data_IF_287439438607
#
_entry.id   IF_287439438607
#
_cell.length_a   1.000
_cell.length_b   1.000
_cell.length_c   1.000
_cell.angle_alpha   90.00
_cell.angle_beta   90.00
_cell.angle_gamma   90.00
#
_symmetry.space_group_name_H-M   'P 1'
#
loop_
_entity.id
_entity.type
_entity.pdbx_description
1 polymer ?
#
# COMPACT_ATOMS: atom_id res chain seq x y z
N UNK A 1 -14.50 4.51 -9.88
CA UNK A 1 -13.75 3.43 -9.46
C UNK A 1 -13.98 2.27 -10.30
N UNK A 2 -12.99 1.89 -11.45
CA UNK A 2 -13.05 0.59 -11.61
C UNK A 2 -12.88 -0.78 -10.91
N UNK A 3 -12.93 -0.86 -9.54
CA UNK A 3 -13.06 -1.31 -8.15
C UNK A 3 -14.88 -1.57 -7.79
N UNK A 4 -15.86 -0.34 -8.33
CA UNK A 4 -16.97 -0.55 -8.32
C UNK A 4 -17.87 -1.67 -9.25
N UNK A 5 -16.93 -1.62 -10.21
CA UNK A 5 -17.28 -3.31 -11.53
C UNK A 5 -16.85 -4.96 -10.26
N UNK A 6 -16.06 -4.76 -9.56
CA UNK A 6 -15.53 -6.33 -8.79
C UNK A 6 -16.84 -6.99 -8.61
N UNK A 7 -16.51 -8.40 -8.60
CA UNK A 7 -17.56 -9.46 -7.98
C UNK A 7 -17.44 -9.77 -6.73
N UNK A 8 -18.15 -10.57 -6.52
CA UNK A 8 -18.02 -10.77 -5.10
C UNK A 8 -16.77 -11.99 -4.78
N UNK A 9 -16.61 -12.68 -5.78
CA UNK A 9 -15.29 -13.31 -5.90
C UNK A 9 -14.03 -12.46 -5.47
N UNK A 10 -13.69 -11.44 -6.25
CA UNK A 10 -12.71 -10.37 -6.52
C UNK A 10 -12.99 -9.37 -5.48
N UNK A 11 -13.88 -9.35 -4.91
CA UNK A 11 -13.71 -8.53 -3.48
C UNK A 11 -13.40 -9.40 -1.99
N UNK A 12 -13.51 -10.51 -2.30
CA UNK A 12 -12.56 -11.54 -1.35
C UNK A 12 -11.75 -12.09 -1.57
N UNK A 13 -10.69 -12.24 -3.18
CA UNK A 13 -9.18 -11.78 -3.35
C UNK A 13 -8.79 -10.67 -3.22
N UNK A 14 -8.91 -9.34 -2.99
CA UNK A 14 -8.73 -8.47 -2.56
C UNK A 14 -8.40 -8.49 -0.75
N UNK A 15 -9.71 -8.61 -0.07
CA UNK A 15 -9.23 -9.22 1.34
C UNK A 15 -8.02 -9.81 1.37
N UNK A 16 -8.10 -11.14 0.89
CA UNK A 16 -7.87 -12.45 1.01
C UNK A 16 -5.96 -12.14 0.67
N UNK A 17 -5.70 -11.96 -0.57
CA UNK A 17 -4.55 -11.91 -1.51
C UNK A 17 -3.51 -10.75 -1.53
N UNK A 18 -4.72 -9.28 -0.92
CA UNK A 18 -4.14 -8.02 -1.09
C UNK A 18 -3.74 -7.43 0.36
N UNK A 19 -5.25 -7.18 1.09
CA UNK A 19 -5.30 -6.69 2.32
C UNK A 19 -4.52 -7.52 3.08
N UNK A 20 -5.10 -8.53 3.50
CA UNK A 20 -4.46 -9.47 4.46
C UNK A 20 -2.78 -9.46 4.92
N UNK A 21 -2.28 -9.94 3.63
CA UNK A 21 -0.39 -9.88 3.24
C UNK A 21 0.40 -8.54 4.45
N UNK A 22 -0.87 -7.43 3.60
CA UNK A 22 -0.18 -5.73 3.79
C UNK A 22 -0.47 -6.00 4.97
N UNK A 23 -1.55 -5.94 5.94
CA UNK A 23 -2.14 -6.09 7.05
C UNK A 23 -0.49 -6.86 7.68
N UNK A 24 -0.71 -7.92 7.47
CA UNK A 24 0.76 -8.66 8.63
C UNK A 24 2.23 -7.99 8.36
N UNK A 25 2.36 -8.14 6.45
CA UNK A 25 3.91 -7.39 6.79
C UNK A 25 4.40 -6.23 6.99
N UNK A 26 3.05 -5.12 6.45
CA UNK A 26 3.54 -3.72 7.32
C UNK A 26 3.51 -3.88 8.69
N UNK A 27 2.42 -4.38 9.41
CA UNK A 27 2.60 -3.97 10.70
C UNK A 27 3.65 -4.69 11.72
N UNK A 28 4.81 -5.85 11.13
CA UNK A 28 5.27 -6.24 11.54
C UNK A 28 6.81 -4.86 11.18
N UNK A 29 6.97 -4.73 10.07
CA UNK A 29 7.85 -3.36 9.97
C UNK A 29 7.62 -1.87 10.32
N UNK A 30 6.51 -1.50 10.57
CA UNK A 30 6.09 -0.72 11.26
C UNK A 30 6.44 -0.90 12.59
N UNK A 31 6.05 -2.09 13.69
CA UNK A 31 6.33 -2.16 14.83
C UNK A 31 8.12 -1.87 15.03
N UNK A 32 9.13 -2.59 14.30
CA UNK A 32 10.61 -2.56 14.39
C UNK A 32 11.00 -1.25 13.79
N UNK A 33 9.99 -0.34 13.38
CA UNK A 33 10.32 1.44 12.88
C UNK A 33 10.25 1.85 13.85
N UNK A 34 9.21 1.41 14.44
CA UNK A 34 8.73 2.63 15.56
C UNK A 34 9.20 2.40 17.09
N UNK A 35 9.66 1.15 17.02
CA UNK A 35 10.63 1.01 18.39
C UNK A 35 12.37 1.86 17.64
N UNK A 36 12.35 1.66 16.53
CA UNK A 36 13.97 2.00 16.51
C UNK A 36 13.83 3.89 16.61
N UNK A 37 12.59 4.20 15.91
CA UNK A 37 12.61 5.77 15.61
C UNK A 37 12.11 6.24 16.68
N UNK A 38 11.45 5.68 18.32
CA UNK A 38 11.27 6.38 19.68
C UNK A 38 12.93 6.27 19.90
N UNK A 39 14.09 5.48 20.14
CA UNK A 39 15.04 5.10 20.70
C UNK A 39 16.28 6.38 19.88
N UNK A 40 16.00 7.26 18.62
CA UNK A 40 17.11 8.18 17.97
C UNK A 40 16.25 8.97 17.15
N UNK A 41 16.28 10.27 17.61
CA UNK A 41 16.04 11.57 17.01
C UNK A 41 16.32 11.61 15.13
N UNK A 42 17.70 11.22 15.06
CA UNK A 42 18.49 10.59 13.80
C UNK A 42 17.70 10.08 12.82
N UNK A 43 17.36 8.82 13.62
CA UNK A 43 16.64 7.78 12.61
C UNK A 43 15.18 7.90 12.81
N UNK A 44 14.33 8.56 13.56
CA UNK A 44 12.93 9.06 13.49
C UNK A 44 13.42 10.05 11.91
N UNK A 45 14.29 10.92 11.61
CA UNK A 45 14.07 12.15 10.73
C UNK A 45 14.30 11.48 9.40
N UNK A 46 15.51 10.15 9.56
CA UNK A 46 15.88 9.33 8.01
C UNK A 46 14.12 8.64 7.74
N UNK A 47 13.92 8.24 8.60
CA UNK A 47 12.57 7.09 8.51
C UNK A 47 11.29 7.48 8.55
N UNK A 48 10.78 8.96 9.12
CA UNK A 48 9.10 9.43 9.37
C UNK A 48 8.49 8.89 7.93
N UNK A 49 9.01 9.89 6.71
CA UNK A 49 8.22 9.33 5.41
C UNK A 49 8.12 7.80 5.03
N UNK A 50 9.25 7.54 5.52
CA UNK A 50 8.33 6.00 4.94
C UNK A 50 8.28 4.96 5.84
N UNK A 51 8.27 5.21 7.63
CA UNK A 51 6.80 5.12 8.58
C UNK A 51 5.55 5.38 8.03
N UNK A 52 5.42 6.80 7.65
CA UNK A 52 4.15 7.46 7.22
C UNK A 52 3.30 6.72 6.13
N UNK A 53 4.10 6.91 4.94
CA UNK A 53 3.46 5.75 3.27
C UNK A 53 3.29 4.49 3.78
N UNK A 54 4.07 3.68 4.71
CA UNK A 54 3.98 2.40 5.45
C UNK A 54 2.62 2.14 5.77
N UNK A 55 2.46 2.76 6.75
CA UNK A 55 0.92 3.30 7.86
C UNK A 55 0.02 3.58 7.16
N UNK A 56 -0.49 4.50 5.98
CA UNK A 56 -1.09 4.75 5.57
C UNK A 56 -1.77 3.70 4.60
N UNK A 57 -0.93 3.07 4.16
CA UNK A 57 -1.27 1.67 3.09
C UNK A 57 -1.95 1.01 4.45
N UNK A 58 -1.16 0.12 5.22
CA UNK A 58 -1.32 -0.57 6.32
C UNK A 58 -2.55 -0.18 7.06
N UNK A 59 -3.05 0.93 7.33
CA UNK A 59 -4.31 1.40 8.05
C UNK A 59 -5.86 1.58 7.21
N UNK A 60 -5.22 1.60 5.83
CA UNK A 60 -6.06 1.88 4.80
C UNK A 60 -6.62 -0.26 4.18
N UNK A 61 -5.59 -0.57 4.35
CA UNK A 61 -6.10 -2.70 4.23
C UNK A 61 -7.08 -2.57 5.21
N UNK A 62 -6.72 -2.25 6.66
CA UNK A 62 -7.47 -2.87 7.42
C UNK A 62 -8.49 -2.05 8.14
N UNK A 63 -8.86 -1.01 7.64
CA UNK A 63 -10.11 0.28 7.27
C UNK A 63 -11.08 -0.52 6.09
N UNK A 64 -10.40 -0.99 5.37
CA UNK A 64 -10.92 -1.92 3.53
C UNK A 64 -11.45 -2.95 4.00
N UNK A 65 -10.84 -3.80 4.88
CA UNK A 65 -11.70 -5.27 5.60
C UNK A 65 -12.78 -4.75 6.37
N UNK A 66 -12.26 -3.83 7.21
CA UNK A 66 -13.52 -3.60 8.10
C UNK A 66 -14.68 -3.18 7.56
N UNK A 67 -14.27 -2.33 6.82
CA UNK A 67 -15.65 -1.34 5.44
C UNK A 67 -16.62 -2.20 4.94
N UNK A 68 -15.61 -2.41 4.50
CA UNK A 68 -16.28 -4.32 3.58
C UNK A 68 -17.30 -4.93 4.01
N UNK A 69 -17.24 -5.68 5.11
CA UNK A 69 -17.42 -6.14 6.24
C UNK A 69 -19.00 -5.89 6.69
N UNK A 70 -18.74 -4.51 7.37
CA UNK A 70 -19.36 -3.71 8.69
C UNK A 70 -20.85 -2.95 7.86
N UNK A 71 -20.38 -2.88 5.99
CA UNK A 71 -20.97 -2.36 5.37
C UNK A 71 -21.97 -3.77 4.42
N UNK A 72 -21.86 -4.33 4.82
CA UNK A 72 -22.09 -5.60 3.70
C UNK A 72 -22.32 -5.69 2.39
N UNK A 73 -21.16 -4.98 1.71
CA UNK A 73 -20.44 -5.01 0.68
C UNK A 73 -20.67 -6.38 -0.10
N UNK A 74 -20.16 -7.55 0.41
CA UNK A 74 -19.88 -8.39 -0.37
C UNK A 74 -21.92 -9.34 -0.42
N UNK A 75 -22.35 -8.55 0.65
CA UNK A 75 -24.31 -8.67 0.24
C UNK A 75 -24.68 -8.14 -0.78
N UNK A 76 -24.57 -6.79 -0.61
CA UNK A 76 -24.64 -6.06 -1.82
C UNK A 76 -24.49 -6.40 -3.23
N UNK A 77 -23.11 -7.03 -3.51
CA UNK A 77 -22.18 -7.24 -5.01
C UNK A 77 -23.52 -8.49 -5.19
N UNK A 78 -23.54 -9.32 -3.98
CA UNK A 78 -24.52 -10.65 -4.66
C UNK A 78 -25.90 -10.63 -5.13
N UNK A 79 -26.66 -9.21 -4.67
CA UNK A 79 -27.59 -9.05 -4.90
C UNK A 79 -27.50 -8.38 -6.35
N UNK A 80 -26.64 -8.02 -6.52
CA UNK A 80 -26.16 -6.97 -8.13
C UNK A 80 -25.55 -8.01 -9.23
N UNK A 81 -25.03 -9.14 -8.77
CA UNK A 81 -24.91 -10.29 -9.32
C UNK A 81 -26.31 -10.95 -10.02
N UNK A 82 -27.06 -11.41 -8.99
CA UNK A 82 -28.36 -12.22 -9.01
C UNK A 82 -29.35 -11.22 -9.82
N UNK A 83 -29.34 -9.85 -9.71
CA UNK A 83 -29.89 -8.97 -10.87
C UNK A 83 -29.66 -9.21 -12.13
N UNK A 84 -27.99 -9.41 -12.21
CA UNK A 84 -27.79 -9.56 -13.59
C UNK A 84 -27.95 -10.51 -14.29
N UNK A 85 -27.95 -11.98 -13.19
CA UNK A 85 -27.76 -13.54 -13.93
C UNK A 85 -29.57 -13.40 -14.25
N UNK A 86 -30.62 -12.77 -13.53
CA UNK A 86 -31.95 -12.81 -14.10
C UNK A 86 -31.95 -11.46 -15.49
N UNK A 87 -31.18 -10.70 -15.66
CA UNK A 87 -31.29 -9.30 -16.62
C UNK A 87 -30.84 -10.78 -18.29
N UNK A 88 -29.51 -11.39 -17.82
CA UNK A 88 -28.96 -12.13 -18.38
C UNK A 88 -30.09 -12.84 -19.71
N UNK A 89 -30.59 -13.68 -17.75
CA UNK A 89 -32.02 -14.77 -18.52
C UNK A 89 -33.03 -14.05 -19.59
N UNK A 90 -33.61 -13.11 -18.93
CA UNK A 90 -34.67 -12.17 -19.64
C UNK A 90 -34.02 -11.99 -21.00
N UNK A 91 -32.51 -11.28 -21.21
CA UNK A 91 -32.22 -10.98 -22.52
C UNK A 91 -32.02 -12.44 -23.33
N UNK A 92 -31.93 -13.62 -23.01
CA UNK A 92 -31.47 -15.01 -23.80
C UNK A 92 -29.98 -14.90 -24.46
N UNK A 93 -29.28 -14.13 -23.31
CA UNK A 93 -28.03 -13.57 -23.55
C UNK A 93 -26.95 -14.93 -22.87
N UNK A 94 -26.63 -15.63 -23.36
CA UNK A 94 -25.55 -16.94 -23.24
C UNK A 94 -24.24 -16.32 -22.51
N UNK A 95 -23.47 -15.23 -23.28
CA UNK A 95 -22.41 -14.71 -22.99
C UNK A 95 -22.66 -13.63 -21.49
N UNK A 96 -23.45 -13.46 -21.23
CA UNK A 96 -23.99 -12.44 -19.99
C UNK A 96 -24.05 -13.61 -18.69
N UNK A 97 -24.82 -14.40 -19.49
CA UNK A 97 -25.42 -15.32 -18.10
C UNK A 97 -24.20 -16.17 -17.76
N UNK A 98 -22.92 -16.36 -18.51
CA UNK A 98 -21.83 -17.26 -18.06
C UNK A 98 -20.53 -15.98 -17.68
N UNK A 99 -20.90 -14.90 -17.88
CA UNK A 99 -19.77 -13.99 -17.61
C UNK A 99 -19.43 -13.98 -16.04
N UNK A 100 -19.72 -14.27 -14.92
CA UNK A 100 -19.59 -14.16 -13.85
C UNK A 100 -19.26 -15.38 -12.92
N UNK A 101 -19.55 -16.64 -13.50
CA UNK A 101 -19.13 -17.60 -13.49
C UNK A 101 -17.26 -17.76 -13.78
N UNK A 102 -17.33 -17.06 -15.26
CA UNK A 102 -16.18 -17.66 -15.69
C UNK A 102 -15.19 -16.33 -14.73
N UNK A 103 -15.48 -15.04 -14.17
CA UNK A 103 -14.94 -14.53 -13.58
C UNK A 103 -14.35 -15.03 -12.04
N UNK A 104 -15.38 -15.76 -11.24
CA UNK A 104 -15.24 -16.88 -10.69
C UNK A 104 -14.00 -17.73 -10.61
N UNK A 105 -14.58 -18.41 -12.07
CA UNK A 105 -13.47 -19.64 -12.21
C UNK A 105 -12.00 -19.14 -12.39
N UNK A 106 -11.99 -17.97 -12.74
CA UNK A 106 -10.91 -17.36 -13.42
C UNK A 106 -10.06 -16.53 -11.44
N UNK A 107 -11.18 -16.19 -11.10
CA UNK A 107 -10.45 -15.41 -9.75
C UNK A 107 -10.00 -16.67 -8.73
N UNK A 108 -10.41 -17.98 -8.82
CA UNK A 108 -9.86 -18.81 -8.16
C UNK A 108 -8.64 -19.71 -8.30
N UNK A 109 -8.16 -19.05 -9.49
CA UNK A 109 -6.74 -19.53 -9.68
C UNK A 109 -5.80 -18.35 -9.73
N UNK A 110 -6.37 -17.48 -9.63
CA UNK A 110 -5.43 -15.97 -9.78
C UNK A 110 -5.11 -15.87 -8.40
N UNK A 111 -6.18 -15.77 -7.20
CA UNK A 111 -6.53 -15.55 -5.94
C UNK A 111 -5.02 -16.41 -5.47
N UNK A 112 -4.15 -17.42 -5.14
CA UNK A 112 -3.25 -18.20 -4.52
C UNK A 112 -2.09 -17.22 -5.14
N UNK A 113 -1.65 -16.91 -6.74
CA UNK A 113 -0.34 -16.17 -7.49
C UNK A 113 -0.95 -14.97 -6.99
N UNK A 114 -1.73 -14.11 -6.90
CA UNK A 114 -2.05 -12.20 -6.16
C UNK A 114 -1.48 -12.84 -4.71
N UNK A 115 -1.82 -13.58 -4.02
CA UNK A 115 -1.26 -13.96 -2.65
C UNK A 115 0.23 -13.70 -2.67
N UNK A 116 0.63 -14.63 -2.94
CA UNK A 116 2.05 -14.98 -3.06
C UNK A 116 2.89 -14.05 -4.15
N UNK A 117 2.12 -13.40 -4.96
CA UNK A 117 3.25 -11.91 -5.56
C UNK A 117 3.45 -10.98 -4.37
N UNK A 118 1.65 -10.42 -3.60
CA UNK A 118 1.45 -9.24 -2.95
C UNK A 118 2.75 -9.72 -1.85
N UNK A 119 2.95 -11.36 -1.16
CA UNK A 119 3.43 -11.60 -0.19
C UNK A 119 5.27 -10.95 -0.13
N UNK A 120 5.15 -11.46 -2.16
CA UNK A 120 6.89 -11.56 -2.09
C UNK A 120 6.90 -9.84 -2.69
N UNK A 121 6.02 -8.74 -2.99
CA UNK A 121 6.60 -7.75 -3.31
C UNK A 121 6.49 -6.30 -1.88
N UNK A 122 5.29 -6.90 -0.91
CA UNK A 122 5.74 -5.87 0.60
C UNK A 122 6.64 -6.45 1.37
N UNK A 123 7.22 -7.84 1.10
CA UNK A 123 8.29 -8.13 2.32
C UNK A 123 9.40 -7.82 1.61
N UNK A 124 9.83 -7.98 0.10
CA UNK A 124 11.48 -8.37 -0.76
C UNK A 124 11.65 -6.69 -1.17
N UNK A 125 10.50 -5.86 -1.82
CA UNK A 125 10.19 -4.58 -2.51
C UNK A 125 10.19 -3.67 -2.03
N UNK A 126 9.34 -3.91 -0.98
CA UNK A 126 8.57 -2.69 -0.26
C UNK A 126 8.91 -2.16 1.16
N UNK A 127 9.58 -3.69 1.77
CA UNK A 127 10.13 -3.13 3.06
C UNK A 127 11.65 -3.72 3.15
N UNK A 128 12.41 -4.41 2.54
CA UNK A 128 14.22 -4.43 2.85
C UNK A 128 14.77 -3.66 1.78
N UNK A 129 15.20 -2.90 2.31
CA UNK A 129 15.83 -2.00 1.02
C UNK A 129 17.13 -2.49 0.42
N UNK A 130 18.21 -3.22 1.36
CA UNK A 130 19.31 -3.74 1.02
C UNK A 130 19.26 -4.94 0.30
N UNK A 131 19.88 -5.19 -1.03
CA UNK A 131 20.04 -6.39 -1.86
C UNK A 131 19.64 -6.16 -2.94
N UNK A 132 19.29 -4.84 -3.17
CA UNK A 132 17.80 -4.25 -4.49
C UNK A 132 18.89 -3.96 -5.50
N UNK A 133 20.68 -4.52 -5.83
CA UNK A 133 21.27 -4.39 -6.88
C UNK A 133 21.95 -5.69 -7.37
N UNK A 134 21.51 -6.03 -8.89
CA UNK A 134 22.35 -7.15 -9.57
C UNK A 134 23.42 -6.54 -10.40
N UNK A 135 23.95 -7.85 -10.02
CA UNK A 135 25.19 -7.47 -11.11
C UNK A 135 25.91 -8.16 -12.34
N UNK A 136 24.56 -8.94 -12.69
CA UNK A 136 24.56 -9.83 -13.97
C UNK A 136 25.85 -9.09 -15.18
N UNK A 137 26.04 -8.09 -15.43
CA UNK A 137 25.94 -7.31 -16.78
C UNK A 137 27.73 -6.82 -16.11
N UNK A 138 28.14 -7.09 -15.36
CA UNK A 138 29.05 -7.29 -14.53
C UNK A 138 29.90 -8.18 -14.49
N UNK A 139 29.37 -9.37 -13.97
CA UNK A 139 29.60 -10.81 -14.29
C UNK A 139 29.82 -11.09 -15.58
N UNK A 140 29.15 -11.02 -16.49
CA UNK A 140 29.57 -10.92 -17.83
C UNK A 140 30.79 -10.25 -18.51
N UNK A 141 31.04 -9.33 -18.38
CA UNK A 141 32.29 -8.47 -18.32
C UNK A 141 33.29 -9.28 -18.14
N UNK A 142 33.14 -10.06 -16.72
CA UNK A 142 34.53 -10.60 -15.95
C UNK A 142 34.89 -12.16 -16.81
N UNK A 143 33.59 -12.55 -17.48
CA UNK A 143 33.96 -13.97 -17.51
C UNK A 143 34.21 -13.58 -19.27
N UNK A 144 34.10 -12.48 -20.02
CA UNK A 144 35.15 -12.20 -20.93
C UNK A 144 36.42 -11.61 -20.97
N UNK A 145 36.42 -11.12 -19.82
CA UNK A 145 38.07 -10.93 -19.60
C UNK A 145 38.38 -9.33 -20.35
N UNK A 146 36.92 -8.98 -20.55
CA UNK A 146 37.08 -7.12 -21.49
C UNK A 146 37.36 -5.65 -20.21
N UNK A 147 38.26 -5.65 -20.29
CA UNK A 147 39.30 -4.85 -19.44
C UNK A 147 38.47 -3.35 -19.32
N UNK A 148 38.31 -2.94 -20.22
CA UNK A 148 37.86 -1.61 -20.52
C UNK A 148 36.40 -1.51 -20.36
N UNK A 149 35.55 -2.61 -20.56
CA UNK A 149 34.26 -3.05 -19.62
C UNK A 149 34.20 -3.12 -18.75
N UNK A 150 35.03 -3.67 -17.92
CA UNK A 150 35.05 -3.89 -16.41
C UNK A 150 35.88 -2.58 -15.85
N UNK A 151 36.35 -2.49 -16.66
CA UNK A 151 36.96 -0.95 -15.78
C UNK A 151 35.60 0.18 -15.94
N UNK A 152 35.19 0.62 -16.86
CA UNK A 152 33.60 1.51 -17.02
C UNK A 152 32.50 0.56 -15.97
N UNK A 153 32.12 -0.64 -15.61
CA UNK A 153 31.79 -0.88 -14.61
C UNK A 153 31.78 -0.62 -13.36
N UNK A 154 33.12 -0.71 -12.62
CA UNK A 154 33.64 -0.31 -12.06
C UNK A 154 33.10 0.76 -11.33
N UNK A 155 33.47 1.44 -12.42
CA UNK A 155 33.10 3.52 -12.11
C UNK A 155 31.79 3.64 -11.93
N UNK A 156 30.53 2.90 -12.52
CA UNK A 156 29.38 2.83 -12.72
C UNK A 156 28.77 2.64 -11.45
N UNK A 157 29.69 1.13 -10.32
CA UNK A 157 28.89 1.04 -9.12
C UNK A 157 29.49 1.43 -7.98
N UNK A 158 30.48 2.85 -8.33
CA UNK A 158 30.48 3.90 -7.65
C UNK A 158 29.23 4.55 -7.35
N UNK A 159 28.49 5.29 -7.73
CA UNK A 159 26.90 5.97 -7.94
C UNK A 159 25.87 4.87 -7.47
N UNK A 160 26.24 3.46 -8.11
CA UNK A 160 25.65 2.44 -7.43
C UNK A 160 25.41 2.68 -5.72
N UNK A 161 26.64 2.22 -5.26
CA UNK A 161 26.73 2.25 -3.60
C UNK A 161 26.07 3.45 -3.13
N UNK A 162 26.84 5.01 -3.53
CA UNK A 162 26.60 5.86 -2.93
C UNK A 162 24.92 6.27 -2.39
N UNK A 163 24.16 5.47 -4.25
CA UNK A 163 22.68 5.19 -3.94
C UNK A 163 21.91 4.56 -2.67
N UNK A 164 22.58 3.35 -2.43
CA UNK A 164 22.27 2.79 -1.35
C UNK A 164 22.08 3.17 0.04
N UNK A 165 23.52 3.87 0.13
CA UNK A 165 24.12 3.95 1.04
C UNK A 165 23.79 5.83 1.29
N UNK A 166 22.53 5.92 0.50
CA UNK A 166 22.32 7.48 0.59
C UNK A 166 21.62 8.10 1.99
N UNK A 167 21.52 9.49 2.32
CA UNK A 167 20.67 9.48 3.74
C UNK A 167 19.78 9.56 4.43
N UNK A 168 18.81 8.75 3.64
CA UNK A 168 17.77 8.63 4.31
C UNK A 168 17.74 6.48 4.42
N UNK A 169 18.82 6.12 4.26
CA UNK A 169 19.15 5.03 4.66
C UNK A 169 19.69 4.82 5.93
N UNK A 170 19.37 3.61 6.55
CA UNK A 170 20.55 2.90 7.88
C UNK A 170 20.72 1.68 7.92
N UNK A 171 21.43 0.96 7.54
CA UNK A 171 21.93 -0.17 7.78
C UNK A 171 21.15 -1.18 8.53
N UNK A 172 21.46 -0.23 9.75
CA UNK A 172 21.01 -1.54 11.29
C UNK A 172 19.75 -1.65 11.49
N UNK A 173 18.83 -0.08 11.07
CA UNK A 173 17.36 -0.41 10.94
C UNK A 173 16.92 -1.17 9.72
N UNK A 174 17.95 -1.28 8.79
CA UNK A 174 16.78 -2.63 7.71
C UNK A 174 17.50 -3.76 7.91
N UNK A 175 18.88 -3.82 8.44
CA UNK A 175 18.91 -5.21 8.97
C UNK A 175 18.06 -5.70 9.89
N UNK A 176 17.31 -4.67 10.90
CA UNK A 176 16.37 -5.28 12.05
C UNK A 176 15.25 -5.98 11.39
N UNK A 177 14.77 -4.98 10.21
CA UNK A 177 13.46 -5.28 9.45
C UNK A 177 13.55 -6.50 8.73
N UNK A 178 14.75 -6.87 8.11
CA UNK A 178 15.29 -8.10 7.28
C UNK A 178 15.00 -9.53 8.76
N UNK A 179 15.46 -8.97 9.63
CA UNK A 179 15.54 -10.41 10.64
C UNK A 179 14.24 -10.41 11.08
N UNK A 180 13.01 -9.40 11.05
CA UNK A 180 11.67 -9.39 11.53
C UNK A 180 11.02 -10.00 10.09
N UNK A 181 11.27 -9.58 8.94
CA UNK A 181 10.46 -10.15 7.85
C UNK A 181 10.88 -11.61 7.11
N UNK A 182 12.32 -11.95 7.18
CA UNK A 182 12.39 -13.13 6.43
C UNK A 182 11.80 -14.24 7.02
N UNK A 183 12.03 -14.38 8.79
CA UNK A 183 10.79 -15.89 9.09
C UNK A 183 9.44 -15.75 9.22
N UNK A 184 8.90 -14.32 9.40
CA UNK A 184 7.65 -14.25 8.87
C UNK A 184 7.04 -14.34 7.33
N UNK A 185 8.17 -14.28 6.33
CA UNK A 185 7.55 -14.33 5.01
C UNK A 185 7.40 -16.19 4.72
N UNK A 186 8.53 -16.24 5.93
CA UNK A 186 8.42 -18.02 5.65
C UNK A 186 7.21 -18.42 6.26
N UNK A 187 6.56 -18.10 7.19
CA UNK A 187 5.46 -18.52 7.75
C UNK A 187 4.09 -18.46 6.96
N UNK A 188 4.40 -17.49 6.37
CA UNK A 188 3.31 -16.73 5.51
C UNK A 188 3.04 -17.93 3.95
N UNK A 189 3.90 -18.01 3.38
CA UNK A 189 4.10 -18.68 1.97
C UNK A 189 4.71 -19.96 2.28
N UNK A 190 4.30 -21.43 1.41
CA UNK A 190 4.70 -22.43 1.08
C UNK A 190 6.26 -23.18 1.16
N UNK A 191 7.13 -23.58 1.29
CA UNK A 191 8.73 -23.78 1.45
C UNK A 191 8.99 -23.93 -0.63
N UNK A 192 7.82 -24.74 -0.95
CA UNK A 192 8.00 -24.61 -2.62
C UNK A 192 7.93 -23.39 -3.21
N UNK A 193 6.92 -22.36 -2.64
CA UNK A 193 6.78 -21.12 -3.41
C UNK A 193 7.70 -19.94 -3.13
N UNK A 194 8.68 -20.15 -2.00
CA UNK A 194 9.68 -19.38 -1.74
C UNK A 194 10.57 -19.13 -2.60
N UNK A 195 10.96 -17.85 -2.83
CA UNK A 195 12.80 -17.64 -3.20
C UNK A 195 13.78 -18.12 -3.22
N UNK A 196 14.41 -18.64 -4.46
CA UNK A 196 15.54 -19.80 -3.90
C UNK A 196 16.36 -19.76 -2.79
N UNK A 197 16.35 -18.17 -2.47
CA UNK A 197 17.39 -17.83 -1.09
C UNK A 197 17.06 -18.65 0.40
N UNK A 198 15.96 -19.11 0.63
CA UNK A 198 15.30 -20.13 1.41
C UNK A 198 15.96 -21.26 1.49
N UNK A 199 16.30 -21.77 0.12
CA UNK A 199 17.05 -23.29 0.13
C UNK A 199 18.27 -22.47 0.40
N UNK A 200 19.07 -21.91 0.53
CA UNK A 200 20.39 -21.21 0.69
C UNK A 200 20.51 -21.10 2.35
N UNK A 201 19.30 -20.38 2.84
CA UNK A 201 18.93 -20.50 4.10
C UNK A 201 18.72 -21.89 4.90
N UNK A 202 18.12 -22.79 4.74
CA UNK A 202 18.15 -24.08 5.11
C UNK A 202 19.23 -25.14 4.70
N UNK A 203 19.96 -24.49 4.34
CA UNK A 203 21.07 -25.58 3.57
C UNK A 203 22.26 -25.46 4.54
N UNK A 204 22.82 -23.73 4.37
CA UNK A 204 24.16 -22.87 4.73
C UNK A 204 24.04 -22.42 6.69
N UNK A 205 22.54 -22.66 6.76
CA UNK A 205 22.20 -21.94 7.72
C UNK A 205 21.17 -22.75 8.94
N UNK A 206 20.97 -23.89 8.92
CA UNK A 206 19.53 -24.51 9.37
C UNK A 206 18.57 -24.31 9.55
N UNK A 207 17.87 -23.22 8.80
CA UNK A 207 16.60 -22.36 9.10
C UNK A 207 17.03 -21.08 9.84
N UNK A 208 18.34 -21.04 10.16
CA UNK A 208 18.22 -19.66 11.06
C UNK A 208 18.84 -18.22 10.14
N UNK A 209 17.61 -17.82 10.06
CA UNK A 209 17.17 -16.42 9.62
C UNK A 209 18.21 -15.27 10.17
N UNK A 210 18.24 -15.44 11.28
CA UNK A 210 18.81 -14.09 12.03
C UNK A 210 20.74 -14.08 11.59
N UNK A 211 20.84 -15.30 11.67
CA UNK A 211 22.38 -15.69 11.09
C UNK A 211 22.34 -15.53 9.60
N UNK A 212 21.68 -15.62 8.74
CA UNK A 212 21.71 -15.45 7.32
C UNK A 212 21.81 -13.99 7.17
N UNK A 213 20.80 -13.57 8.01
CA UNK A 213 20.54 -12.13 7.92
C UNK A 213 21.82 -11.21 8.59
N UNK A 214 22.37 -11.87 9.09
CA UNK A 214 23.92 -11.00 9.52
C UNK A 214 24.85 -11.54 8.75
N UNK A 215 24.89 -12.39 8.14
CA UNK A 215 26.13 -12.61 7.26
C UNK A 215 25.95 -11.81 5.73
N UNK A 216 24.58 -11.69 5.86
CA UNK A 216 24.36 -11.44 4.42
C UNK A 216 24.37 -9.13 4.39
N UNK A 217 23.74 -8.70 5.52
CA UNK A 217 24.13 -7.49 5.82
C UNK A 217 25.76 -7.39 6.14
N UNK A 218 26.83 -8.04 6.95
CA UNK A 218 28.35 -7.82 6.91
C UNK A 218 29.41 -8.23 6.27
N UNK A 219 28.70 -9.52 5.12
CA UNK A 219 30.14 -9.94 4.36
C UNK A 219 29.41 -9.49 2.83
N UNK A 220 28.32 -8.67 2.32
CA UNK A 220 27.98 -8.37 1.10
C UNK A 220 29.17 -7.34 0.57
N UNK A 221 29.36 -7.39 -0.71
CA UNK A 221 30.04 -6.28 -1.63
C UNK A 221 29.91 -5.14 -1.72
N UNK A 222 28.29 -4.76 -1.04
CA UNK A 222 27.53 -3.44 -0.81
C UNK A 222 27.48 -2.91 0.47
N UNK A 223 27.62 -3.83 1.67
CA UNK A 223 27.44 -3.93 2.71
C UNK A 223 28.41 -2.83 3.78
N UNK A 224 29.34 -2.70 3.45
CA UNK A 224 30.29 -1.26 4.03
C UNK A 224 31.38 -0.84 2.93
N UNK A 225 31.98 0.25 2.62
CA UNK A 225 32.62 0.69 2.08
C UNK A 225 33.92 -0.10 1.93
N UNK A 226 34.32 -0.42 3.20
CA UNK A 226 35.69 -1.09 2.76
C UNK A 226 35.40 -2.97 2.22
N UNK A 227 34.20 -3.88 1.82
CA UNK A 227 34.14 -4.62 1.26
C UNK A 227 33.75 -4.16 -0.33
N UNK A 228 32.93 -2.88 -0.68
CA UNK A 228 33.37 -2.28 -1.58
C UNK A 228 34.65 -1.98 -2.86
N UNK A 229 35.39 -1.15 -1.82
CA UNK A 229 36.33 -1.10 -2.56
C UNK A 229 37.64 -2.40 -2.60
N UNK A 230 37.78 -3.66 -1.87
CA UNK A 230 38.36 -4.95 -2.11
C UNK A 230 37.33 -5.27 -2.90
N UNK A 231 36.26 -5.29 -3.37
CA UNK A 231 36.02 -5.79 -4.79
C UNK A 231 35.64 -5.08 -6.27
N UNK A 232 36.00 -3.65 -5.99
CA UNK A 232 35.93 -3.12 -7.01
C UNK A 232 37.66 -2.40 -7.02
N UNK A 233 39.06 -3.02 -6.19
CA UNK A 233 40.02 -3.62 -6.38
C UNK A 233 40.63 -4.27 -6.92
N UNK A 234 39.87 -5.70 -7.01
CA UNK A 234 39.92 -6.84 -7.72
C UNK A 234 38.66 -7.66 -7.74
N UNK A 235 38.27 -7.50 -8.88
CA UNK A 235 36.56 -7.70 -8.98
C UNK A 235 36.93 -9.10 -9.71
N UNK A 236 35.88 -10.45 -9.15
CA UNK A 236 35.90 -11.58 -9.69
C UNK A 236 34.52 -12.35 -10.12
N UNK A 237 34.13 -12.85 -11.00
CA UNK A 237 32.80 -13.72 -10.80
C UNK A 237 32.78 -14.46 -9.53
N UNK A 238 33.89 -14.80 -8.54
CA UNK A 238 33.50 -16.01 -7.65
C UNK A 238 32.94 -14.80 -6.29
N UNK A 239 33.39 -13.61 -6.11
CA UNK A 239 32.74 -12.86 -5.54
C UNK A 239 31.36 -12.09 -5.64
N UNK A 240 30.81 -12.19 -6.82
CA UNK A 240 29.86 -11.94 -7.29
C UNK A 240 28.93 -13.03 -7.05
N UNK A 241 29.28 -14.76 -7.50
CA UNK A 241 28.36 -15.41 -7.13
C UNK A 241 28.34 -16.03 -6.09
N UNK A 242 29.15 -15.39 -4.92
CA UNK A 242 29.29 -15.88 -3.51
C UNK A 242 28.41 -14.94 -2.45
N UNK A 243 28.03 -13.71 -3.17
CA UNK A 243 27.86 -12.56 -2.10
C UNK A 243 26.31 -13.02 -2.23
N UNK A 244 25.83 -12.88 -0.82
CA UNK A 244 24.26 -13.55 -0.32
C UNK A 244 23.40 -12.32 -0.63
N UNK A 245 23.85 -11.28 -1.01
CA UNK A 245 23.13 -10.16 -1.06
C UNK A 245 22.46 -10.21 -2.77
N UNK A 246 23.41 -10.38 -3.49
CA UNK A 246 23.58 -10.86 -4.64
C UNK A 246 22.25 -11.78 -5.13
N UNK A 247 22.54 -12.89 -4.62
CA UNK A 247 21.84 -14.28 -4.74
C UNK A 247 20.41 -14.03 -4.13
N UNK A 248 20.35 -12.93 -2.93
CA UNK A 248 19.02 -12.77 -2.47
C UNK A 248 18.46 -12.13 -3.81
N UNK A 249 18.55 -11.11 -4.23
CA UNK A 249 18.30 -10.06 -5.10
C UNK A 249 18.06 -10.93 -5.92
N UNK A 250 18.75 -12.01 -7.15
CA UNK A 250 18.29 -12.43 -8.34
C UNK A 250 17.11 -13.74 -7.75
N UNK A 251 16.93 -14.14 -6.69
CA UNK A 251 16.20 -14.40 -5.80
C UNK A 251 14.85 -14.60 -6.22
N UNK A 252 14.66 -13.12 -5.72
CA UNK A 252 13.67 -12.44 -5.81
C UNK A 252 13.03 -11.98 -7.05
N UNK A 253 13.73 -11.88 -7.94
CA UNK A 253 13.22 -11.18 -9.40
C UNK A 253 12.84 -12.23 -10.15
N UNK A 254 13.47 -13.83 -9.88
CA UNK A 254 13.15 -14.09 -10.87
C UNK A 254 11.95 -15.33 -9.80
N UNK A 255 11.75 -15.00 -8.78
CA UNK A 255 10.31 -15.64 -8.41
C UNK A 255 8.98 -14.75 -9.01
N UNK A 256 9.47 -13.21 -8.48
CA UNK A 256 8.62 -12.34 -9.23
C UNK A 256 8.66 -12.27 -10.92
N UNK A 257 9.31 -12.51 -11.79
CA UNK A 257 9.20 -12.79 -12.51
C UNK A 257 8.12 -14.03 -13.51
N UNK A 258 8.59 -15.17 -12.74
CA UNK A 258 7.84 -16.14 -12.82
C UNK A 258 6.18 -15.51 -12.29
N UNK A 259 6.22 -15.41 -11.65
CA UNK A 259 4.48 -14.38 -11.03
C UNK A 259 4.24 -13.86 -12.16
N UNK A 260 4.93 -13.11 -12.55
CA UNK A 260 4.22 -11.67 -13.52
C UNK A 260 3.52 -12.46 -14.90
N UNK A 261 4.42 -13.73 -15.42
CA UNK A 261 4.48 -14.40 -16.49
C UNK A 261 3.12 -15.11 -16.53
N UNK A 262 2.97 -16.01 -14.89
CA UNK A 262 1.73 -16.67 -14.91
C UNK A 262 0.34 -15.90 -14.72
N UNK A 263 0.73 -14.33 -14.31
CA UNK A 263 -0.91 -13.76 -14.02
C UNK A 263 -1.08 -13.18 -15.64
N UNK A 264 -0.32 -12.80 -16.45
CA UNK A 264 -0.53 -12.27 -17.96
C UNK A 264 -1.75 -12.34 -18.37
N UNK A 265 -1.71 -13.53 -18.58
CA UNK A 265 -2.42 -14.31 -19.78
C UNK A 265 -4.19 -14.41 -19.42
N UNK A 266 -4.32 -14.43 -17.65
CA UNK A 266 -5.20 -14.21 -16.89
C UNK A 266 -5.52 -13.29 -16.61
N UNK A 267 -4.55 -12.02 -16.36
CA UNK A 267 -5.33 -10.94 -16.32
C UNK A 267 -5.90 -10.18 -17.28
N UNK A 268 -5.37 -10.30 -18.33
CA UNK A 268 -5.80 -10.53 -20.05
C UNK A 268 -6.99 -10.94 -20.20
N UNK A 269 -7.38 -12.12 -19.83
CA UNK A 269 -8.62 -12.92 -19.93
C UNK A 269 -10.23 -11.96 -18.91
N UNK A 270 -9.38 -11.92 -17.67
CA UNK A 270 -10.11 -10.99 -16.38
C UNK A 270 -10.44 -9.85 -17.40
N UNK A 271 -9.96 -8.92 -17.56
CA UNK A 271 -10.07 -7.29 -18.68
C UNK A 271 -11.09 -7.76 -19.05
N UNK A 272 -11.39 -8.72 -20.30
CA UNK A 272 -12.43 -9.08 -21.22
C UNK A 272 -13.00 -9.56 -20.53
N UNK A 273 -13.42 -10.16 -19.68
CA UNK A 273 -14.60 -11.05 -19.15
C UNK A 273 -15.06 -9.53 -18.47
N UNK A 274 -14.40 -8.46 -17.69
CA UNK A 274 -14.97 -7.21 -17.23
C UNK A 274 -15.41 -6.20 -18.21
N UNK A 275 -15.09 -6.20 -19.52
CA UNK A 275 -15.80 -5.13 -20.60
C UNK A 275 -17.19 -6.08 -20.80
N UNK A 276 -17.18 -7.47 -20.60
CA UNK A 276 -18.44 -8.04 -21.17
C UNK A 276 -19.51 -7.46 -20.05
N UNK A 277 -18.99 -7.58 -18.45
CA UNK A 277 -19.72 -7.77 -17.63
C UNK A 277 -20.24 -5.97 -17.26
N UNK A 278 -19.11 -5.26 -17.39
CA UNK A 278 -19.59 -3.54 -17.12
C UNK A 278 -20.58 -3.30 -18.64
N UNK A 279 -20.82 -3.65 -19.50
CA UNK A 279 -21.41 -3.50 -20.64
C UNK A 279 -22.83 -4.05 -19.95
N UNK A 280 -22.92 -5.46 -20.00
CA UNK A 280 -24.30 -5.62 -19.44
C UNK A 280 -24.60 -4.62 -18.17
N UNK A 281 -24.09 -4.62 -17.23
CA UNK A 281 -24.64 -3.77 -15.90
C UNK A 281 -25.13 -2.27 -16.66
N UNK A 282 -24.20 -1.71 -17.55
CA UNK A 282 -24.66 -0.35 -18.23
C UNK A 282 -26.25 -0.79 -19.21
N UNK A 283 -26.46 -2.08 -19.65
CA UNK A 283 -27.86 -1.84 -20.06
C UNK A 283 -29.01 -2.32 -19.40
N UNK A 284 -28.59 -2.52 -17.83
CA UNK A 284 -28.85 -3.13 -17.19
C UNK A 284 -30.18 -1.74 -16.24
N UNK A 285 -29.32 -0.24 -16.86
CA UNK A 285 -29.51 1.04 -15.99
C UNK A 285 -29.78 1.33 -14.24
N UNK A 286 -28.55 0.15 -14.32
CA UNK A 286 -28.89 0.09 -12.70
C UNK A 286 -28.33 1.54 -12.11
N UNK A 287 -28.36 2.34 -11.15
CA UNK A 287 -27.78 3.56 -10.70
C UNK A 287 -26.51 3.38 -9.75
N UNK A 288 -25.93 2.73 -10.86
CA UNK A 288 -23.99 2.60 -10.94
C UNK A 288 -23.22 3.67 -11.30
N UNK A 289 -22.55 4.51 -10.68
CA UNK A 289 -21.88 5.45 -11.20
C UNK A 289 -21.02 5.66 -12.48
N UNK A 290 -21.23 5.82 -13.37
CA UNK A 290 -21.22 6.23 -14.73
C UNK A 290 -19.83 6.45 -15.42
N UNK A 291 -19.18 7.38 -14.31
CA UNK A 291 -18.09 8.15 -14.51
C UNK A 291 -16.60 7.53 -14.76
N UNK A 292 -15.94 7.70 -15.34
CA UNK A 292 -14.68 7.11 -14.92
C UNK A 292 -13.75 7.53 -14.18
N UNK A 293 -12.65 6.60 -14.36
CA UNK A 293 -11.83 6.77 -13.33
C UNK A 293 -10.98 8.14 -13.58
N UNK A 294 -9.99 8.83 -12.51
CA UNK A 294 -9.08 9.89 -13.58
C UNK A 294 -8.19 9.74 -14.10
N UNK A 295 -7.78 10.64 -15.05
CA UNK A 295 -7.16 10.32 -15.68
C UNK A 295 -5.78 11.30 -16.26
N UNK A 296 -5.80 12.36 -14.97
CA UNK A 296 -4.76 13.33 -15.19
C UNK A 296 -5.41 14.49 -15.34
N UNK A 297 -6.70 14.60 -15.78
CA UNK A 297 -7.78 16.01 -16.14
C UNK A 297 -8.51 16.43 -14.70
N UNK A 298 -8.89 17.59 -14.98
CA UNK A 298 -9.70 18.12 -14.02
C UNK A 298 -10.90 17.23 -13.63
N UNK A 299 -10.95 17.07 -12.07
CA UNK A 299 -12.36 16.43 -12.39
C UNK A 299 -13.19 17.25 -10.73
N UNK A 300 -14.41 17.31 -11.14
CA UNK A 300 -15.41 17.68 -10.14
C UNK A 300 -16.46 16.74 -9.52
N UNK A 301 -16.15 16.46 -8.17
CA UNK A 301 -17.08 15.84 -7.18
C UNK A 301 -17.69 16.87 -6.80
N UNK A 302 -18.91 16.82 -6.67
CA UNK A 302 -20.25 17.79 -5.69
C UNK A 302 -20.89 16.49 -4.57
N UNK A 303 -21.22 17.69 -3.77
CA UNK A 303 -22.21 16.54 -2.56
C UNK A 303 -22.35 18.10 -1.68
N UNK A 304 -22.95 17.31 -0.25
CA UNK A 304 -23.58 18.44 0.94
C UNK A 304 -22.45 18.26 1.97
N UNK A 305 -22.46 19.10 3.12
CA UNK A 305 -21.89 19.24 3.73
C UNK A 305 -23.29 18.25 5.33
N UNK A 306 -22.59 17.45 5.53
CA UNK A 306 -24.00 16.54 6.28
C UNK A 306 -22.99 15.58 7.32
N UNK A 307 -23.68 15.74 8.96
CA UNK A 307 -23.47 14.61 9.45
C UNK A 307 -24.03 13.08 9.01
N UNK A 308 -23.33 12.12 9.82
CA UNK A 308 -24.01 10.83 10.01
C UNK A 308 -23.76 10.26 10.87
N UNK A 309 -24.99 8.57 10.95
CA UNK A 309 -24.89 7.66 12.27
C UNK A 309 -24.45 6.56 11.63
N UNK A 310 -22.95 6.36 11.99
CA UNK A 310 -22.30 4.96 11.66
C UNK A 310 -22.89 3.68 12.16
N UNK A 311 -23.55 3.76 13.52
CA UNK A 311 -24.77 2.66 13.86
C UNK A 311 -25.43 3.15 15.04
N UNK A 312 -26.29 2.20 15.21
CA UNK A 312 -27.38 2.58 16.11
C UNK A 312 -26.73 3.10 17.87
N UNK A 313 -27.63 4.05 17.89
CA UNK A 313 -27.57 5.47 19.35
C UNK A 313 -26.16 6.21 18.92
N UNK A 314 -25.68 6.44 17.78
CA UNK A 314 -23.99 6.91 17.46
C UNK A 314 -24.64 7.91 16.03
N UNK A 315 -24.20 9.21 16.77
CA UNK A 315 -24.22 10.72 15.51
C UNK A 315 -22.90 10.90 15.52
N UNK A 316 -22.37 11.67 14.19
CA UNK A 316 -21.27 12.43 13.82
C UNK A 316 -21.53 13.50 13.61
N UNK A 317 -21.35 14.77 14.04
CA UNK A 317 -21.34 16.12 13.76
C UNK A 317 -21.33 16.07 12.94
N UNK A 318 -21.28 17.37 11.64
CA UNK A 318 -20.96 17.25 10.37
C UNK A 318 -19.60 18.29 10.51
N UNK A 319 -19.21 18.62 11.62
CA UNK A 319 -17.84 19.24 11.93
C UNK A 319 -17.68 19.13 13.39
N UNK A 320 -15.61 19.07 13.71
CA UNK A 320 -15.41 18.92 14.60
C UNK A 320 -14.38 20.58 15.36
N UNK A 321 -14.30 20.12 16.24
CA UNK A 321 -13.48 21.59 17.15
C UNK A 321 -12.32 21.60 17.55
N UNK A 322 -11.34 22.62 17.80
CA UNK A 322 -10.31 22.18 18.34
C UNK A 322 -10.58 21.93 19.78
N UNK A 323 -11.71 21.60 20.92
CA UNK A 323 -11.85 20.55 21.61
C UNK A 323 -11.42 19.02 21.00
N UNK A 324 -11.49 18.60 20.03
CA UNK A 324 -11.11 16.95 19.58
C UNK A 324 -9.36 17.08 19.81
N UNK A 325 -9.03 18.36 19.53
CA UNK A 325 -7.00 18.06 19.69
C UNK A 325 -6.79 18.07 20.82
N UNK A 326 -7.30 18.76 22.15
CA UNK A 326 -7.03 18.39 23.33
C UNK A 326 -7.12 17.53 24.11
N UNK A 327 -8.69 16.50 23.38
CA UNK A 327 -9.39 15.36 23.85
C UNK A 327 -8.44 14.16 23.33
N UNK A 328 -7.75 14.09 22.07
CA UNK A 328 -6.44 13.52 21.46
C UNK A 328 -5.56 13.62 22.00
N UNK A 329 -5.06 14.47 22.59
CA UNK A 329 -3.50 15.08 23.20
C UNK A 329 -2.91 13.52 23.91
N UNK A 330 -1.79 13.39 23.45
CA UNK A 330 -1.26 12.45 24.09
C UNK A 330 0.71 12.31 24.26
N UNK A 331 1.54 12.81 25.48
CA UNK A 331 2.15 12.79 25.57
C UNK A 331 3.35 11.97 25.63
N UNK A 332 2.80 10.74 25.36
CA UNK A 332 3.57 9.46 25.15
C UNK A 332 4.03 8.68 23.75
N UNK A 333 2.94 9.86 22.64
CA UNK A 333 2.61 9.81 21.24
C UNK A 333 3.30 10.56 20.77
N UNK A 334 4.17 10.75 19.79
CA UNK A 334 4.86 12.21 19.26
C UNK A 334 3.46 12.83 18.10
N UNK A 335 2.46 11.54 17.86
CA UNK A 335 1.95 12.05 16.56
C UNK A 335 1.12 12.85 17.71
N UNK A 336 0.87 12.73 18.77
CA UNK A 336 -0.62 12.90 19.48
C UNK A 336 -0.03 13.95 20.32
N UNK A 337 1.82 14.56 20.40
CA UNK A 337 1.62 15.94 21.45
C UNK A 337 1.49 17.04 20.62
N UNK A 338 0.07 17.57 21.25
CA UNK A 338 -0.06 19.25 21.04
C UNK A 338 0.91 20.15 21.46
N UNK A 339 1.72 20.95 20.32
CA UNK A 339 2.52 22.07 20.54
C UNK A 339 2.08 23.07 21.83
N UNK A 340 2.74 23.76 22.79
CA UNK A 340 2.30 24.27 23.81
C UNK A 340 1.98 25.60 23.32
N UNK A 341 2.42 26.32 21.88
CA UNK A 341 1.11 27.44 21.97
C UNK A 341 0.31 27.76 21.77
N UNK A 342 -0.38 26.10 20.57
CA UNK A 342 -1.49 25.75 20.17
C UNK A 342 -2.50 25.62 21.45
N UNK A 343 -2.11 25.00 22.41
CA UNK A 343 -2.13 24.58 23.52
C UNK A 343 -2.85 25.54 24.19
N UNK A 344 -1.94 26.25 24.36
CA UNK A 344 -2.34 27.87 25.05
C UNK A 344 -3.77 29.02 24.37
N UNK A 345 -3.40 28.72 23.40
CA UNK A 345 -4.15 29.18 22.16
C UNK A 345 -5.68 28.74 22.38
N UNK A 346 -6.14 27.11 22.46
CA UNK A 346 -7.51 26.64 22.44
C UNK A 346 -7.40 26.65 23.95
N UNK A 347 -6.75 26.76 25.11
CA UNK A 347 -7.12 27.22 26.18
C UNK A 347 -7.69 28.22 27.00
N UNK A 348 -7.19 29.70 26.25
CA UNK A 348 -7.67 30.89 26.16
C UNK A 348 -8.90 31.01 25.00
N UNK A 349 -9.26 30.27 24.78
CA UNK A 349 -10.45 30.81 22.77
C UNK A 349 -9.96 32.14 22.20
N UNK A 350 -8.15 32.20 22.26
CA UNK A 350 -8.17 33.15 21.50
C UNK A 350 -7.79 32.59 20.09
N UNK A 351 -9.19 32.84 19.32
CA UNK A 351 -9.30 32.35 18.08
C UNK A 351 -9.48 33.27 16.82
N UNK A 352 -9.34 34.66 17.46
CA UNK A 352 -10.15 35.48 16.40
C UNK A 352 -11.30 35.92 15.66
N UNK A 353 -11.13 35.90 13.96
CA UNK A 353 -12.34 36.05 13.46
C UNK A 353 -12.90 34.82 13.30
N UNK A 354 -12.00 33.51 13.40
CA UNK A 354 -12.49 32.44 13.10
C UNK A 354 -13.04 31.50 14.34
N UNK A 355 -13.72 32.07 15.66
CA UNK A 355 -14.61 31.60 16.52
C UNK A 355 -16.08 31.45 15.65
N UNK A 356 -17.12 30.64 16.06
CA UNK A 356 -18.29 30.00 15.75
C UNK A 356 -19.17 31.12 16.85
N UNK A 357 -20.21 31.40 16.02
CA UNK A 357 -21.25 32.07 17.81
C UNK A 357 -21.26 32.01 18.94
N UNK A 358 -20.90 30.35 19.05
CA UNK A 358 -20.90 29.38 20.11
C UNK A 358 -19.59 29.53 20.98
N UNK A 359 -18.41 30.45 20.74
CA UNK A 359 -17.39 30.49 20.70
C UNK A 359 -16.34 29.34 20.27
N UNK A 360 -16.79 28.55 20.24
CA UNK A 360 -15.66 27.05 19.61
C UNK A 360 -15.21 27.87 18.19
N UNK A 361 -14.08 26.56 17.90
CA UNK A 361 -13.56 27.18 16.41
C UNK A 361 -13.30 25.89 15.75
N UNK A 362 -14.19 25.82 14.70
CA UNK A 362 -13.92 24.37 13.83
C UNK A 362 -12.53 23.93 13.27
N UNK A 363 -12.70 22.68 13.21
CA UNK A 363 -11.03 22.21 12.68
C UNK A 363 -11.82 21.84 10.92
N UNK A 364 -12.44 20.51 11.01
CA UNK A 364 -12.74 19.81 10.21
C UNK A 364 -14.40 19.68 10.14
N UNK A 365 -14.71 19.56 8.51
CA UNK A 365 -16.03 19.32 8.11
C UNK A 365 -16.43 17.95 7.45
N UNK A 366 -17.57 17.33 7.38
CA UNK A 366 -17.77 16.27 6.78
C UNK A 366 -18.63 17.05 5.67
N UNK A 367 -18.33 16.13 4.10
CA UNK A 367 -19.12 16.60 2.97
C UNK A 367 -19.42 15.38 2.43
N UNK A 368 -20.36 14.93 1.47
CA UNK A 368 -20.57 13.33 1.03
C UNK A 368 -19.95 13.30 -0.45
N UNK A 369 -18.98 14.35 -0.98
CA UNK A 369 -18.24 14.38 -1.84
C UNK A 369 -17.47 12.91 -2.07
N UNK A 370 -18.05 12.23 -3.28
CA UNK A 370 -17.37 10.98 -3.78
C UNK A 370 -15.82 11.42 -3.96
N UNK A 371 -14.90 10.84 -3.28
CA UNK A 371 -13.62 10.92 -3.26
C UNK A 371 -12.85 9.85 -3.30
N UNK A 372 -11.45 9.75 -3.89
CA UNK A 372 -10.78 8.33 -4.03
C UNK A 372 -9.41 8.93 -3.98
N UNK A 373 -7.97 8.29 -3.74
CA UNK A 373 -6.91 8.82 -3.67
C UNK A 373 -6.05 9.44 -4.76
N UNK A 374 -5.81 10.92 -4.85
CA UNK A 374 -5.68 11.63 -5.47
C UNK A 374 -6.12 12.87 -5.22
N UNK A 375 -7.53 12.44 -4.11
CA UNK A 375 -8.11 14.29 -4.19
C UNK A 375 -7.42 14.84 -3.07
N UNK A 376 -6.80 14.39 -2.25
CA UNK A 376 -5.69 14.67 -0.95
C UNK A 376 -5.46 16.04 -1.82
N UNK A 377 -5.58 17.06 -0.44
CA UNK A 377 -4.91 18.65 -1.15
C UNK A 377 -6.06 19.19 -1.68
N UNK A 378 -7.08 19.00 -2.69
CA UNK A 378 -7.96 19.29 -3.73
C UNK A 378 -8.97 20.52 -2.74
N UNK A 379 -9.11 21.96 -3.33
CA UNK A 379 -9.39 22.68 -2.78
C UNK A 379 -11.14 22.11 -2.92
N UNK A 380 -12.11 22.97 -1.56
CA UNK A 380 -13.29 22.66 -1.43
C UNK A 380 -13.66 24.21 -1.49
N UNK A 381 -14.92 23.65 -2.83
CA UNK A 381 -15.48 25.56 -3.03
C UNK A 381 -16.63 25.44 -2.41
N UNK A 382 -16.75 26.64 -1.91
CA UNK A 382 -18.92 26.33 -1.66
C UNK A 382 -19.92 26.45 -3.10
N UNK A 383 -21.42 27.08 -3.50
CA UNK A 383 -21.52 27.13 -4.10
C UNK A 383 -21.37 28.35 -5.14
N UNK A 384 -21.03 29.26 -4.48
CA UNK A 384 -20.38 30.86 -4.86
C UNK A 384 -19.53 30.65 -5.46
N UNK A 385 -18.05 29.40 -5.77
CA UNK A 385 -17.06 29.14 -5.83
C UNK A 385 -16.21 29.79 -5.07
N UNK A 386 -16.18 30.15 -3.82
CA UNK A 386 -15.29 30.10 -2.65
C UNK A 386 -14.66 29.11 -1.76
N UNK A 387 -13.71 29.46 -1.67
CA UNK A 387 -12.82 28.56 -1.06
C UNK A 387 -13.26 28.39 0.51
N UNK A 388 -13.69 27.23 0.90
CA UNK A 388 -14.18 27.19 1.97
C UNK A 388 -13.20 26.20 3.18
N UNK A 389 -12.25 25.31 2.12
CA UNK A 389 -11.39 24.41 2.95
C UNK A 389 -10.60 23.13 1.93
N UNK A 390 -9.92 21.86 2.46
CA UNK A 390 -9.00 21.48 1.61
C UNK A 390 -9.48 19.94 1.96
N UNK A 391 -9.83 19.44 0.73
CA UNK A 391 -10.06 18.13 1.55
C UNK A 391 -8.57 17.35 1.51
N UNK A 392 -8.38 16.31 2.34
CA UNK A 392 -7.35 15.49 2.73
C UNK A 392 -7.77 14.26 3.12
N UNK A 393 -8.79 13.68 3.60
CA UNK A 393 -9.10 12.10 3.62
C UNK A 393 -10.41 11.88 4.03
N UNK A 394 -10.72 10.57 3.94
CA UNK A 394 -12.40 9.94 4.44
C UNK A 394 -12.79 9.12 5.75
N UNK A 395 -13.55 9.15 6.37
CA UNK A 395 -14.28 8.06 7.32
C UNK A 395 -13.46 7.06 7.14
N UNK A 396 -13.43 6.43 7.95
CA UNK A 396 -13.69 4.96 8.03
C UNK A 396 -14.37 4.32 7.67
N UNK A 397 -15.70 4.62 7.78
CA UNK A 397 -16.76 3.71 6.49
C UNK A 397 -16.62 4.19 4.64
N UNK A 398 -16.12 5.24 4.69
CA UNK A 398 -15.44 5.36 3.05
C UNK A 398 -14.21 4.40 2.62
N UNK A 399 -13.74 3.42 3.17
CA UNK A 399 -12.60 2.54 2.73
C UNK A 399 -13.10 1.51 2.06
N UNK A 400 -14.75 1.59 1.60
CA UNK A 400 -15.00 0.40 1.11
C UNK A 400 -15.65 1.31 -0.43
N UNK A 401 -15.69 3.08 -0.25
CA UNK A 401 -15.92 3.73 -1.34
C UNK A 401 -15.37 3.41 -2.76
N UNK A 402 -14.52 2.89 -2.85
CA UNK A 402 -14.26 2.44 -4.19
C UNK A 402 -14.63 0.77 -4.51
N UNK A 403 -15.18 0.29 -4.06
CA UNK A 403 -15.96 -0.56 -4.50
C UNK A 403 -17.22 -1.16 -4.19
N UNK A 404 -18.03 -0.10 -3.15
CA UNK A 404 -19.23 0.17 -2.63
C UNK A 404 -19.58 1.92 -2.40
N UNK A 405 -19.98 2.94 -3.26
CA UNK A 405 -20.41 3.78 -2.32
C UNK A 405 -21.79 4.28 -1.77
N UNK A 406 -21.83 4.48 -0.84
CA UNK A 406 -22.92 4.78 0.39
C UNK A 406 -22.79 5.90 0.70
N UNK A 407 -23.96 6.91 0.18
CA UNK A 407 -23.69 8.39 0.31
C UNK A 407 -24.42 7.96 1.98
N UNK A 408 -24.96 7.47 2.25
CA UNK A 408 -25.43 7.60 3.62
C UNK A 408 -24.21 7.49 5.33
N UNK A 409 -22.95 6.65 4.94
CA UNK A 409 -22.28 6.06 5.90
C UNK A 409 -21.05 7.07 5.15
N UNK A 410 -20.49 7.30 4.10
CA UNK A 410 -19.54 7.63 3.66
C UNK A 410 -19.25 9.35 3.48
N UNK A 411 -17.84 9.70 3.78
CA UNK A 411 -17.73 11.37 4.20
C UNK A 411 -16.10 11.71 3.84
N UNK A 412 -16.33 12.75 2.47
CA UNK A 412 -15.09 13.22 2.64
C UNK A 412 -14.71 14.04 4.13
N UNK A 413 -13.82 14.01 4.35
CA UNK A 413 -12.74 14.81 5.39
C UNK A 413 -12.27 16.06 4.93
N UNK A 414 -12.85 17.53 5.40
CA UNK A 414 -12.20 18.97 4.45
C UNK A 414 -11.78 19.21 5.89
N UNK A 415 -10.30 19.84 5.72
CA UNK A 415 -10.08 20.97 6.68
C UNK A 415 -11.02 22.46 6.54
N UNK A 416 -11.09 22.96 7.42
CA UNK A 416 -11.84 24.36 7.54
C UNK A 416 -10.62 25.26 7.28
N UNK A 417 -10.74 26.27 6.66
CA UNK A 417 -10.23 27.53 6.08
C UNK A 417 -10.61 28.88 7.11
#
# INVERSE_FOLDING_TARGET
STSRYLTVSEVKERMESENDPRIRIRGARLAVLKEVMNASDKIRIQYANKYAGSSNYWKNSIGMNKAIIDNDVLGTKAAQEAKFAEFAKAQNNAEYAAVVKNIDDLVAKTTPLNYQYTCLRETFFGAIEFGNVMLSKTREALLEKNDSVIEARMKALESTYESIHNKDYDHEVDRKVAKALFPLYAEMVPANQRPSIYKVIEQKYKGDYNKFVDDMYDNSIFANRANFEKFTKKPSVKAIDNDLALQYCQSKYDLMDKLVSQLKDMDQELALLHKTYIRGLGEMKLPVPSYPDANFTIRLTYGNVKPYDPKDGVHYNYYTTTKGILEKENPEDREFVVPAKLKELIEKKDYGRYALPNGDMPVCFLSTNDITGGNSGSPVLNENGELIGCAFDGNWESLSGDINFDNNLQRCINLDI
#
